data_IF_187671278302
#
_entry.id   IF_187671278302
#
_cell.length_a   1.000
_cell.length_b   1.000
_cell.length_c   1.000
_cell.angle_alpha   90.00
_cell.angle_beta   90.00
_cell.angle_gamma   90.00
#
_symmetry.space_group_name_H-M   'P 1'
#
loop_
_entity.id
_entity.type
_entity.pdbx_description
1 polymer ?
#
# COMPACT_ATOMS: atom_id res chain seq x y z
N UNK A 1 -4.59 -6.44 29.53
CA UNK A 1 -5.56 -6.72 28.68
C UNK A 1 -5.25 -4.91 27.97
N UNK A 2 -5.65 -5.55 26.45
CA UNK A 2 -5.01 -4.34 25.85
C UNK A 2 -5.70 -4.20 24.32
N UNK A 3 -6.16 -3.38 23.94
CA UNK A 3 -7.07 -3.51 22.79
C UNK A 3 -5.89 -3.60 21.86
N UNK A 4 -5.67 -4.76 20.90
CA UNK A 4 -4.76 -5.59 19.50
C UNK A 4 -6.07 -5.21 18.48
N UNK A 5 -5.47 -4.06 17.98
CA UNK A 5 -6.22 -3.35 16.58
C UNK A 5 -6.53 -4.23 15.52
N UNK A 6 -7.14 -4.86 14.39
CA UNK A 6 -7.42 -5.81 13.50
C UNK A 6 -6.80 -4.85 12.63
N UNK A 7 -6.84 -3.89 12.11
CA UNK A 7 -6.73 -2.85 10.68
C UNK A 7 -6.06 -1.44 11.51
N UNK A 8 -5.19 -0.88 10.53
CA UNK A 8 -5.30 0.27 10.48
C UNK A 8 -5.65 1.02 9.30
N UNK A 9 -5.78 2.19 9.23
CA UNK A 9 -6.53 3.55 8.31
C UNK A 9 -6.29 4.30 8.47
N UNK A 10 -5.42 5.64 7.38
CA UNK A 10 -4.52 6.58 7.26
C UNK A 10 -4.82 6.96 5.94
N UNK A 11 -4.47 8.66 5.71
CA UNK A 11 -3.83 9.27 4.59
C UNK A 11 -2.40 9.04 4.54
N UNK A 12 -2.59 9.87 3.03
CA UNK A 12 -1.18 9.66 2.17
C UNK A 12 -0.04 10.09 3.15
N UNK A 13 -0.62 11.22 4.27
CA UNK A 13 0.41 11.33 5.12
C UNK A 13 1.69 10.26 6.00
N UNK A 14 0.68 9.23 6.07
CA UNK A 14 1.15 8.16 6.80
C UNK A 14 1.41 6.86 5.86
N UNK A 15 1.56 7.24 4.72
CA UNK A 15 1.72 6.26 3.85
C UNK A 15 2.97 5.82 3.39
N UNK A 16 4.26 6.21 4.20
CA UNK A 16 5.63 6.04 4.09
C UNK A 16 5.96 4.69 4.27
N UNK A 17 6.76 4.04 3.38
CA UNK A 17 7.21 2.70 3.06
C UNK A 17 7.96 2.23 4.82
N UNK A 18 8.61 2.97 5.91
CA UNK A 18 8.52 2.79 7.14
C UNK A 18 7.52 2.27 7.80
N UNK A 19 6.18 3.21 7.38
CA UNK A 19 4.93 3.33 8.31
C UNK A 19 4.38 1.51 7.92
N UNK A 20 4.89 1.46 6.50
CA UNK A 20 3.73 0.42 5.65
C UNK A 20 4.62 -0.76 6.28
N UNK A 21 5.88 -0.56 6.10
CA UNK A 21 6.32 -2.10 6.45
C UNK A 21 6.21 -2.75 8.41
N UNK A 22 6.78 -1.42 9.12
CA UNK A 22 5.84 -1.31 10.62
C UNK A 22 4.52 -2.44 11.05
N UNK A 23 3.45 -1.82 10.24
CA UNK A 23 2.17 -2.39 9.84
C UNK A 23 2.09 -3.40 9.89
N UNK A 24 2.71 -3.86 8.51
CA UNK A 24 2.64 -5.11 8.36
C UNK A 24 3.45 -6.25 8.93
N UNK A 25 5.33 -5.54 9.69
CA UNK A 25 5.84 -6.13 10.80
C UNK A 25 4.59 -6.99 11.72
N UNK A 26 3.28 -5.78 12.54
CA UNK A 26 2.47 -6.18 13.18
C UNK A 26 1.26 -7.11 12.83
N UNK A 27 1.32 -7.62 11.60
CA UNK A 27 0.38 -8.09 10.96
C UNK A 27 -0.72 -7.85 11.06
N UNK A 28 -1.19 -6.38 10.94
CA UNK A 28 -2.26 -5.73 10.99
C UNK A 28 -2.65 -5.52 9.63
N UNK A 29 -3.93 -5.43 9.48
CA UNK A 29 -4.63 -5.06 7.64
C UNK A 29 -4.13 -3.85 7.66
N UNK A 30 -4.51 -2.95 6.70
CA UNK A 30 -4.05 -1.54 6.07
C UNK A 30 -4.91 -1.13 5.05
N UNK A 31 -5.66 0.27 4.83
CA UNK A 31 -6.39 0.74 4.10
C UNK A 31 -5.44 2.01 4.18
N UNK A 32 -4.87 2.07 2.92
CA UNK A 32 -4.11 4.03 3.10
C UNK A 32 -4.30 4.31 1.62
N UNK A 33 -4.38 6.06 1.46
CA UNK A 33 -4.33 6.57 0.46
C UNK A 33 -2.87 6.38 0.12
N UNK A 34 -3.14 6.29 -0.99
CA UNK A 34 -1.13 6.23 -1.63
C UNK A 34 -0.75 7.42 -2.84
N UNK A 35 0.45 7.79 -2.36
CA UNK A 35 0.64 9.27 -3.62
C UNK A 35 0.84 8.48 -4.91
N UNK A 36 -0.07 9.67 -5.58
CA UNK A 36 0.17 9.37 -7.03
C UNK A 36 1.42 9.34 -7.67
N UNK A 37 2.60 9.22 -7.53
CA UNK A 37 4.15 9.27 -8.35
C UNK A 37 4.73 7.54 -7.48
N UNK A 38 3.94 7.05 -7.02
CA UNK A 38 4.57 5.49 -6.34
C UNK A 38 4.52 4.54 -7.20
N UNK A 39 5.68 3.74 -7.22
CA UNK A 39 6.28 2.97 -7.79
C UNK A 39 5.23 1.33 -7.83
N UNK A 40 4.60 1.28 -8.65
CA UNK A 40 3.77 -0.14 -8.38
C UNK A 40 3.84 -1.10 -10.13
N UNK A 41 3.95 -2.40 -9.57
CA UNK A 41 3.83 -3.13 -10.68
C UNK A 41 2.55 -4.16 -10.65
N UNK A 42 1.73 -4.39 -11.74
CA UNK A 42 0.82 -5.55 -12.02
C UNK A 42 1.48 -6.83 -12.01
N UNK A 43 2.26 -6.96 -13.11
CA UNK A 43 3.26 -8.31 -13.06
C UNK A 43 4.70 -7.74 -12.47
N UNK A 44 5.11 -8.47 -11.34
CA UNK A 44 6.22 -8.19 -10.77
C UNK A 44 7.28 -7.93 -11.62
N UNK A 45 8.34 -7.10 -11.93
CA UNK A 45 9.19 -7.01 -13.08
C UNK A 45 9.21 -5.68 -13.32
N UNK A 46 8.03 -5.03 -14.09
CA UNK A 46 7.81 -3.99 -14.58
C UNK A 46 7.08 -3.00 -13.59
N UNK A 47 8.05 -1.70 -13.69
CA UNK A 47 7.78 -0.36 -12.85
C UNK A 47 7.26 0.90 -13.47
N UNK A 48 5.41 0.87 -12.75
CA UNK A 48 5.02 2.45 -13.56
C UNK A 48 4.77 3.34 -12.63
N UNK A 49 4.07 4.33 -12.52
CA UNK A 49 4.01 4.78 -11.16
C UNK A 49 2.42 4.98 -11.05
N UNK A 50 1.66 5.19 -9.99
CA UNK A 50 0.16 4.93 -9.85
C UNK A 50 -0.64 5.58 -10.27
N UNK A 51 -0.30 6.80 -11.00
CA UNK A 51 -1.20 7.99 -11.49
C UNK A 51 -1.08 7.28 -12.95
N UNK A 52 -0.34 6.39 -13.45
CA UNK A 52 -0.07 6.20 -14.82
C UNK A 52 -1.27 5.05 -15.20
N UNK A 53 -1.40 4.23 -14.08
CA UNK A 53 -2.64 3.18 -13.90
C UNK A 53 -3.97 3.63 -14.73
N UNK A 54 -4.62 2.83 -15.30
CA UNK A 54 -5.58 2.81 -15.29
C UNK A 54 -6.43 1.71 -14.29
N UNK A 55 -7.55 2.22 -13.65
CA UNK A 55 -7.87 0.99 -12.65
C UNK A 55 -9.23 0.94 -13.00
N UNK A 56 -9.34 -0.49 -13.10
CA UNK A 56 -10.83 -0.90 -13.79
C UNK A 56 -11.43 -1.13 -12.27
N UNK A 57 -13.28 -1.31 -12.86
CA UNK A 57 -14.06 -1.25 -11.61
C UNK A 57 -13.85 -2.30 -10.63
N UNK A 58 -13.37 -3.47 -11.04
CA UNK A 58 -12.95 -4.75 -10.03
C UNK A 58 -11.85 -4.17 -9.52
N UNK A 59 -11.48 -3.42 -9.26
CA UNK A 59 -9.99 -2.83 -9.00
C UNK A 59 -8.73 -3.27 -9.03
N UNK A 60 -7.62 -3.10 -8.73
CA UNK A 60 -6.40 -3.96 -9.26
C UNK A 60 -5.57 -4.44 -8.36
N UNK A 61 -4.75 -5.30 -8.44
CA UNK A 61 -3.80 -5.73 -6.92
C UNK A 61 -2.46 -5.62 -8.17
N UNK A 62 -2.20 -5.06 -7.54
CA UNK A 62 -0.66 -4.81 -7.85
C UNK A 62 0.79 -5.00 -6.82
N UNK A 63 1.86 -5.05 -6.99
CA UNK A 63 2.84 -4.88 -6.13
C UNK A 63 3.48 -3.85 -5.85
N UNK A 64 3.42 -3.07 -4.42
CA UNK A 64 4.05 -1.82 -4.35
C UNK A 64 5.94 -2.15 -4.18
N UNK A 65 6.25 -0.87 -4.72
CA UNK A 65 7.54 -1.12 -4.56
C UNK A 65 8.16 -0.82 -3.39
N UNK A 66 8.88 -1.48 -2.69
CA UNK A 66 9.87 -2.00 -1.67
C UNK A 66 9.01 -1.98 -0.72
N UNK A 67 7.55 -2.75 -1.06
CA UNK A 67 6.72 -3.35 0.49
C UNK A 67 6.86 -4.55 0.82
N UNK A 68 7.54 -5.32 -0.41
CA UNK A 68 7.94 -6.93 -0.34
C UNK A 68 6.76 -7.85 -0.58
#
# INVERSE_FOLDING_TARGET
>A
MGLKSAFVTGDSWYSCMANLKLIKHYQLGLLFVLESNRLVSVEKGEWVQAQQLVIPEEALVVWLKQLG
#
